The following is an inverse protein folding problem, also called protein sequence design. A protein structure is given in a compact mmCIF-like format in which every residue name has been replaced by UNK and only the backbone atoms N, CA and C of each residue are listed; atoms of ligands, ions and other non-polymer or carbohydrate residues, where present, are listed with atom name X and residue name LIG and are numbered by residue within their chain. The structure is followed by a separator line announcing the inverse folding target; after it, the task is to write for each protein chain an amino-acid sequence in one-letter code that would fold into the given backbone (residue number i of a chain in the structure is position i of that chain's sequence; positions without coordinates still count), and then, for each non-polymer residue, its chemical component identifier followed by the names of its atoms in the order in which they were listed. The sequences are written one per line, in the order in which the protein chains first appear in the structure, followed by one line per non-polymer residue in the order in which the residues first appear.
data_IF_280831746182
#
_entry.id   IF_280831746182
#
_cell.length_a   1.000
_cell.length_b   1.000
_cell.length_c   1.000
_cell.angle_alpha   90.00
_cell.angle_beta   90.00
_cell.angle_gamma   90.00
#
_symmetry.space_group_name_H-M   'P 1'
#
loop_
_entity.id
_entity.type
_entity.pdbx_description
1 polymer ?
#
# COMPACT_ATOMS: atom_id res chain seq x y z
N UNK A 1 -1.75 4.06 23.23
CA UNK A 1 -1.19 4.07 22.03
C UNK A 1 -1.67 4.15 20.98
N UNK A 2 -1.37 5.18 19.78
CA UNK A 2 -2.05 5.38 18.37
C UNK A 2 -2.11 4.37 17.73
N UNK A 3 -2.82 4.15 17.06
CA UNK A 3 -2.58 3.08 15.91
C UNK A 3 -2.51 3.96 14.51
N UNK A 4 -1.72 3.03 13.68
CA UNK A 4 -1.77 3.15 12.07
C UNK A 4 -1.77 2.13 11.36
N UNK A 5 -2.94 2.59 10.67
CA UNK A 5 -3.01 1.67 9.85
C UNK A 5 -1.80 1.50 8.67
N UNK A 6 -1.61 -0.10 8.01
CA UNK A 6 -0.27 -0.26 7.05
C UNK A 6 -2.02 -0.57 5.85
N UNK A 7 -2.46 0.04 4.88
CA UNK A 7 -2.59 0.31 4.05
C UNK A 7 -2.50 -0.62 2.77
N UNK A 8 -2.47 -1.80 2.64
CA UNK A 8 -1.74 -3.16 1.81
C UNK A 8 -2.34 -4.29 2.31
N UNK A 9 -2.43 -4.95 1.31
CA UNK A 9 -2.93 -6.67 1.54
C UNK A 9 -1.33 -7.46 0.93
N UNK A 10 -0.13 -6.72 0.50
CA UNK A 10 0.48 -7.10 0.29
C UNK A 10 1.59 -7.62 1.86
N UNK A 11 2.07 -9.18 1.95
CA UNK A 11 2.27 -9.57 3.71
C UNK A 11 3.95 -9.21 3.21
N UNK A 12 4.44 -9.01 2.23
CA UNK A 12 5.56 -8.18 2.28
C UNK A 12 6.43 -7.61 2.53
N UNK A 13 5.00 -6.46 2.03
CA UNK A 13 5.11 -4.98 2.52
C UNK A 13 5.22 -4.80 4.13
N UNK A 14 3.94 -5.52 4.38
CA UNK A 14 3.83 -5.35 5.94
C UNK A 14 4.65 -5.28 6.93
N UNK A 15 5.48 -6.39 6.42
CA UNK A 15 6.73 -6.67 7.11
C UNK A 15 7.95 -6.27 7.17
N UNK A 16 8.07 -5.29 5.59
CA UNK A 16 9.06 -3.99 6.12
C UNK A 16 8.58 -3.34 6.78
N UNK A 17 7.37 -2.68 6.71
CA UNK A 17 6.64 -1.63 7.82
C UNK A 17 7.03 -1.42 9.05
N UNK A 18 6.59 -3.30 9.45
CA UNK A 18 6.55 -3.31 10.84
C UNK A 18 8.78 -3.27 11.48
N UNK A 19 9.34 -3.44 10.43
CA UNK A 19 10.54 -3.81 10.90
C UNK A 19 10.88 -1.82 10.35
N UNK A 20 10.69 -1.42 9.55
CA UNK A 20 11.08 0.25 9.30
C UNK A 20 10.81 1.13 10.72
N UNK A 21 9.46 0.74 10.99
CA UNK A 21 8.93 1.32 11.98
C UNK A 21 8.90 0.72 13.11
N UNK A 22 9.21 0.01 13.71
CA UNK A 22 9.83 -0.67 15.00
C UNK A 22 10.08 0.44 15.96
N UNK A 23 10.76 1.44 15.94
CA UNK A 23 11.40 2.04 16.99
C UNK A 23 10.00 3.51 17.43
N UNK A 24 9.34 3.59 16.21
CA UNK A 24 8.32 3.90 16.59
C UNK A 24 6.57 4.57 18.11
N UNK A 25 6.30 5.36 18.53
CA UNK A 25 5.34 5.02 19.92
C UNK A 25 4.03 4.65 19.08
N UNK A 26 3.73 4.36 17.99
CA UNK A 26 2.61 3.66 17.15
C UNK A 26 2.35 2.08 17.58
N UNK A 27 1.17 2.00 17.45
CA UNK A 27 0.58 0.10 16.97
C UNK A 27 0.29 -0.21 15.52
N UNK A 28 1.04 -0.73 15.01
CA UNK A 28 0.74 -0.67 13.40
C UNK A 28 -0.21 -1.89 13.48
N UNK A 29 -1.51 -2.05 12.56
CA UNK A 29 -2.49 -2.56 11.99
C UNK A 29 -2.45 -2.66 11.38
N UNK A 30 -2.87 -4.14 10.42
CA UNK A 30 -3.49 -4.61 9.03
C UNK A 30 -5.09 -4.42 8.86
N UNK A 31 -4.90 -4.42 7.24
CA UNK A 31 -6.65 -4.60 7.27
C UNK A 31 -6.96 -5.69 7.25
N UNK A 32 -5.66 -6.89 7.44
CA UNK A 32 -6.65 -8.32 8.11
C UNK A 32 -6.88 -7.61 9.56
N UNK A 33 -6.11 -7.09 10.24
CA UNK A 33 -6.49 -6.77 11.53
C UNK A 33 -7.54 -6.08 12.42
N UNK A 34 -8.26 -5.65 11.09
CA UNK A 34 -9.12 -4.82 11.45
C UNK A 34 -10.35 -5.47 10.60
N UNK A 35 -10.10 -6.44 10.03
CA UNK A 35 -11.51 -7.13 8.84
C UNK A 35 -11.89 -6.26 8.38
N UNK A 36 -11.36 -5.38 7.34
CA UNK A 36 -11.39 -5.28 5.89
C UNK A 36 -10.53 -6.18 5.16
N UNK A 37 -11.34 -6.66 4.49
CA UNK A 37 -11.45 -7.21 2.95
C UNK A 37 -11.53 -6.97 1.86
N UNK A 38 -12.37 -5.45 1.73
CA UNK A 38 -12.48 -4.46 0.17
C UNK A 38 -11.34 -4.35 -0.42
N UNK A 39 -11.14 -4.91 -1.30
CA UNK A 39 -9.76 -4.19 -2.46
C UNK A 39 -10.58 -2.80 -3.13
N UNK A 40 -9.77 -2.00 -3.34
CA UNK A 40 -9.83 -1.09 -4.41
C UNK A 40 -8.91 -0.99 -5.92
N UNK A 41 -9.50 -0.48 -6.61
CA UNK A 41 -9.20 -0.37 -7.81
C UNK A 41 -8.23 0.49 -8.14
N UNK A 42 -7.08 0.09 -8.39
CA UNK A 42 -5.78 1.20 -8.96
C UNK A 42 -6.47 1.41 -10.16
N UNK A 43 -6.76 2.53 -10.52
CA UNK A 43 -6.86 3.74 -11.22
C UNK A 43 -5.48 4.55 -11.41
N UNK A 44 -5.11 4.71 -10.84
CA UNK A 44 -3.96 6.04 -10.70
C UNK A 44 -2.84 5.70 -12.17
N UNK A 45 -2.70 6.71 -13.04
CA UNK A 45 -1.39 6.37 -14.31
C UNK A 45 -0.27 6.83 -13.34
N UNK A 46 -0.22 7.41 -11.88
CA UNK A 46 1.06 7.00 -11.44
C UNK A 46 1.10 6.53 -9.71
N UNK A 47 2.22 5.78 -9.66
CA UNK A 47 2.30 4.93 -8.15
C UNK A 47 1.82 6.28 -6.99
N UNK A 48 2.14 7.36 -7.34
CA UNK A 48 1.85 8.22 -6.34
C UNK A 48 0.33 8.40 -6.12
N UNK A 49 -0.51 8.41 -7.58
CA UNK A 49 -2.06 8.51 -7.42
C UNK A 49 -2.93 7.08 -6.58
N UNK A 50 -1.97 6.11 -6.52
CA UNK A 50 -2.75 4.59 -6.40
C UNK A 50 -2.18 4.97 -5.09
N UNK A 51 -1.02 5.14 -4.28
CA UNK A 51 -0.40 5.31 -3.15
C UNK A 51 -1.46 5.75 -2.08
N UNK A 52 -1.60 6.71 -2.63
CA UNK A 52 -2.59 8.07 -2.35
C UNK A 52 -4.12 7.36 -2.31
N UNK A 53 -4.71 7.09 -3.34
CA UNK A 53 -5.82 6.78 -3.21
C UNK A 53 -5.83 5.53 -2.07
N UNK A 54 -5.17 4.87 -1.85
CA UNK A 54 -4.97 3.56 -1.18
C UNK A 54 -5.16 4.27 0.00
N UNK A 55 -4.53 4.82 0.40
CA UNK A 55 -4.26 5.31 1.70
C UNK A 55 -5.67 6.08 2.37
N UNK A 56 -6.16 6.93 1.22
CA UNK A 56 -7.49 7.50 1.70
C UNK A 56 -9.07 6.66 2.14
N UNK A 57 -9.20 5.63 0.96
CA UNK A 57 -9.86 5.06 1.08
C UNK A 57 -9.69 3.98 2.32
N UNK A 58 -8.73 3.43 2.61
CA UNK A 58 -8.84 2.14 3.80
C UNK A 58 -8.74 3.23 5.23
N UNK A 59 -7.93 4.79 5.06
CA UNK A 59 -8.32 5.50 6.22
C UNK A 59 -10.08 5.71 6.23
N UNK A 60 -11.01 6.34 5.62
CA UNK A 60 -12.28 6.49 5.72
C UNK A 60 -13.10 5.26 5.95
N UNK A 61 -12.54 3.69 5.55
CA UNK A 61 -13.52 2.70 5.89
C UNK A 61 -12.87 2.16 7.00
N UNK A 62 -11.60 2.67 7.68
CA UNK A 62 -10.67 1.98 9.63
C UNK A 62 -11.22 3.09 10.13
N UNK A 63 -11.54 4.65 10.26
CA UNK A 63 -10.96 5.94 10.64
C UNK A 63 -10.67 5.55 11.57
N UNK A 64 -8.77 5.49 11.04
CA UNK A 64 -7.70 5.09 11.56
C UNK A 64 -6.59 6.58 10.42
N UNK A 65 -5.65 6.81 10.70
CA UNK A 65 -4.49 7.51 9.74
C UNK A 65 -3.86 6.16 9.67
N UNK A 66 -3.80 6.10 7.73
CA UNK A 66 -3.30 4.80 6.65
C UNK A 66 -1.86 6.19 6.26
N UNK A 67 -1.22 4.62 6.29
CA UNK A 67 -0.15 4.87 5.36
C UNK A 67 0.07 3.82 4.14
N UNK A 68 0.17 4.25 3.29
CA UNK A 68 0.45 3.03 2.14
C UNK A 68 1.34 3.55 1.09
N UNK A 69 1.95 2.72 0.11
CA UNK A 69 2.80 2.64 -0.71
C UNK A 69 2.40 2.40 -2.18
N UNK A 70 3.04 2.69 -3.33
CA UNK A 70 2.78 1.51 -4.69
C UNK A 70 3.92 1.54 -5.35
N UNK A 71 4.45 0.54 -6.25
CA UNK A 71 5.58 0.22 -6.92
C UNK A 71 5.56 -0.53 -7.67
N UNK A 72 6.68 -0.43 -9.09
CA UNK A 72 6.43 -1.47 -9.98
C UNK A 72 8.47 -1.27 -10.47
N UNK A 73 8.32 -2.62 -11.15
CA UNK A 73 9.44 -2.70 -11.96
C UNK A 73 9.25 -2.10 -13.16
N UNK A 74 11.06 -0.73 -13.40
CA UNK A 74 10.92 0.44 -15.06
C UNK A 74 11.99 -0.41 -15.47
N UNK A 75 11.98 -0.67 -16.60
CA UNK A 75 12.89 -1.51 -17.34
C UNK A 75 13.66 -0.31 -18.55
N UNK A 76 14.64 0.26 -18.34
CA UNK A 76 15.20 1.07 -19.06
C UNK A 76 14.98 1.02 -20.45
N UNK A 77 15.57 -0.34 -21.00
CA UNK A 77 15.71 -1.01 -22.12
C UNK A 77 14.12 -1.30 -22.77
N UNK A 78 12.74 -1.29 -21.73
CA UNK A 78 11.42 -1.25 -22.33
C UNK A 78 10.66 0.18 -22.30
N UNK A 79 11.45 1.02 -22.24
CA UNK A 79 11.04 2.44 -21.90
C UNK A 79 10.46 2.60 -20.65
N UNK A 80 10.22 2.16 -19.24
CA UNK A 80 10.61 1.96 -18.30
C UNK A 80 8.78 0.65 -17.94
N UNK A 81 8.48 0.31 -19.02
CA UNK A 81 7.96 -0.95 -18.66
C UNK A 81 8.18 -1.87 -17.89
N UNK A 82 7.23 -2.63 -17.38
CA UNK A 82 5.85 -2.56 -16.72
C UNK A 82 5.43 -0.89 -16.16
N UNK A 83 6.22 -1.42 -15.19
CA UNK A 83 6.00 0.25 -14.02
C UNK A 83 4.94 -0.11 -13.68
N UNK A 84 4.23 0.43 -13.73
CA UNK A 84 2.31 1.27 -12.94
C UNK A 84 1.56 -0.39 -12.78
N UNK A 85 1.99 -1.59 -14.30
CA UNK A 85 1.45 -2.42 -14.44
C UNK A 85 2.07 -3.55 -14.28
N UNK A 86 3.41 -3.48 -13.42
CA UNK A 86 4.29 -4.71 -12.82
C UNK A 86 3.55 -5.74 -11.90
N UNK A 87 2.31 -5.73 -11.50
CA UNK A 87 1.57 -7.21 -10.80
C UNK A 87 0.82 -7.66 -12.11
N UNK A 88 0.32 -7.08 -13.29
CA UNK A 88 -0.41 -7.43 -13.81
C UNK A 88 0.19 -7.42 -15.24
N UNK A 89 1.17 -7.30 -15.25
CA UNK A 89 2.31 -7.27 -16.62
C UNK A 89 1.47 -7.92 -18.06
N UNK A 90 1.84 -9.64 -18.06
CA UNK A 90 1.34 -10.51 -18.32
C UNK A 90 -0.26 -11.02 -18.27
N UNK A 91 -0.93 -10.71 -18.14
CA UNK A 91 -2.25 -10.65 -17.70
C UNK A 91 -2.67 -10.84 -15.92
#
# INVERSE_FOLDING_TARGET
MKKLLIATTNPGKLREYRDFLSDLPVKLVSLKDIGITDDMEETGKTYEENSRAKAIFYAKKSNLPAISDDGGLEINALKGEPGIRSRRWLG
#
